data_IF_329288575987
#
_entry.id   IF_329288575987
#
_cell.length_a   1.000
_cell.length_b   1.000
_cell.length_c   1.000
_cell.angle_alpha   90.00
_cell.angle_beta   90.00
_cell.angle_gamma   90.00
#
_symmetry.space_group_name_H-M   'P 1'
#
loop_
_entity.id
_entity.type
_entity.pdbx_description
1 polymer ?
#
# COMPACT_ATOMS: atom_id res chain seq x y z
N UNK A 1 -2.49 3.12 9.67
CA UNK A 1 -2.40 4.82 8.94
C UNK A 1 -2.41 5.29 10.70
N UNK A 2 -3.55 4.86 11.77
CA UNK A 2 -3.12 5.85 12.69
C UNK A 2 -2.29 4.80 13.86
N UNK A 3 -1.36 3.99 13.97
CA UNK A 3 -0.31 3.69 14.65
C UNK A 3 1.12 4.78 14.27
N UNK A 4 0.71 5.26 12.90
CA UNK A 4 1.83 6.23 12.62
C UNK A 4 1.24 7.70 12.59
N UNK A 5 0.09 8.02 12.48
CA UNK A 5 -0.28 9.37 13.05
C UNK A 5 -0.21 9.94 14.58
N UNK A 6 -0.02 8.40 15.35
CA UNK A 6 0.45 8.65 16.98
C UNK A 6 1.99 8.63 16.84
N UNK A 7 2.34 8.10 16.73
CA UNK A 7 4.03 7.91 16.10
C UNK A 7 4.54 9.41 16.00
N UNK A 8 4.28 9.83 15.09
CA UNK A 8 4.23 11.08 14.32
C UNK A 8 3.95 12.67 15.41
N UNK A 9 2.67 12.60 15.96
CA UNK A 9 1.94 13.19 17.30
C UNK A 9 3.18 13.34 18.51
N UNK A 10 3.53 11.99 18.69
CA UNK A 10 4.41 11.61 19.74
C UNK A 10 5.95 12.45 19.89
N UNK A 11 6.06 12.35 18.96
CA UNK A 11 7.55 13.29 18.44
C UNK A 11 7.20 14.79 18.05
N UNK A 12 6.25 15.36 18.53
CA UNK A 12 5.58 16.56 18.41
C UNK A 12 5.12 17.54 16.67
N UNK A 13 4.98 16.14 16.11
CA UNK A 13 4.83 16.66 14.68
C UNK A 13 3.40 17.06 14.52
N UNK A 14 2.81 17.84 13.83
CA UNK A 14 1.54 17.95 13.41
C UNK A 14 0.67 17.17 12.03
N UNK A 15 -0.27 16.73 12.28
CA UNK A 15 -0.82 15.56 11.16
C UNK A 15 -2.41 15.62 11.00
N UNK A 16 -2.16 15.59 9.67
CA UNK A 16 -3.02 15.43 9.07
C UNK A 16 -3.76 13.90 9.29
N UNK A 17 -4.80 13.41 9.32
CA UNK A 17 -5.02 11.83 9.28
C UNK A 17 -6.34 11.50 9.17
N UNK A 18 -6.98 10.59 8.41
CA UNK A 18 -8.63 10.42 8.20
C UNK A 18 -8.61 9.17 9.20
N UNK A 19 -9.08 9.65 10.40
CA UNK A 19 -9.18 9.14 11.50
C UNK A 19 -10.31 7.95 11.74
N UNK A 20 -11.33 8.28 10.60
CA UNK A 20 -12.74 7.53 10.48
C UNK A 20 -12.75 6.57 9.93
N UNK A 21 -11.39 5.75 9.23
CA UNK A 21 -11.49 4.73 8.07
C UNK A 21 -12.12 5.08 7.20
N UNK A 22 -12.01 6.62 6.57
CA UNK A 22 -12.65 6.53 5.39
C UNK A 22 -11.74 6.86 4.29
N UNK A 23 -11.21 5.81 4.01
CA UNK A 23 -10.16 5.97 2.87
C UNK A 23 -10.10 6.16 1.50
N UNK A 24 -11.64 6.63 1.42
CA UNK A 24 -12.11 6.97 -0.30
C UNK A 24 -11.88 8.40 -0.40
N UNK A 25 -11.96 8.60 -1.40
CA UNK A 25 -11.77 10.23 -2.18
C UNK A 25 -12.34 10.55 -1.10
N UNK A 26 -13.84 11.06 -0.49
CA UNK A 26 -14.70 11.67 0.21
C UNK A 26 -13.53 11.50 1.23
N UNK A 27 -13.12 10.99 1.96
CA UNK A 27 -12.80 10.64 3.29
C UNK A 27 -11.34 11.23 3.28
N UNK A 28 -10.74 11.41 2.24
CA UNK A 28 -9.38 12.31 1.82
C UNK A 28 -9.62 14.23 2.09
N UNK A 29 -10.60 13.98 1.44
CA UNK A 29 -10.89 15.17 1.06
C UNK A 29 -11.30 15.79 2.08
N UNK A 30 -12.19 15.34 3.04
CA UNK A 30 -12.90 15.96 4.17
C UNK A 30 -11.35 16.05 5.33
N UNK A 31 -9.98 15.03 5.28
CA UNK A 31 -9.28 15.29 6.20
C UNK A 31 -8.16 16.60 6.00
N UNK A 32 -8.42 16.48 4.74
CA UNK A 32 -8.03 18.31 4.41
C UNK A 32 -8.31 18.87 4.73
N UNK A 33 -9.83 19.47 4.42
CA UNK A 33 -10.39 20.53 4.46
C UNK A 33 -10.26 20.85 6.20
N UNK A 34 -10.85 19.59 6.70
CA UNK A 34 -10.50 19.62 8.73
C UNK A 34 -9.55 20.21 9.45
N UNK A 35 -8.41 19.95 8.44
CA UNK A 35 -7.15 20.01 8.61
C UNK A 35 -6.53 21.43 8.39
N UNK A 36 -7.26 22.24 7.26
CA UNK A 36 -7.36 23.59 6.81
C UNK A 36 -7.63 24.81 7.64
N UNK A 37 -7.34 25.70 7.48
CA UNK A 37 -7.60 27.40 8.36
C UNK A 37 -8.31 27.93 7.14
N UNK A 38 -9.40 28.40 7.49
CA UNK A 38 -9.92 29.61 6.87
C UNK A 38 -9.78 30.13 5.62
N UNK A 39 -8.46 30.24 5.64
CA UNK A 39 -7.63 31.41 4.27
C UNK A 39 -7.40 29.83 3.43
N UNK A 40 -7.43 29.09 3.87
CA UNK A 40 -6.86 27.83 3.39
C UNK A 40 -5.73 26.71 3.49
N UNK A 41 -4.98 27.74 4.58
CA UNK A 41 -3.29 27.50 4.71
C UNK A 41 -3.27 26.03 5.51
N UNK A 42 -2.74 25.06 5.14
CA UNK A 42 -2.25 23.88 6.75
C UNK A 42 -1.68 24.33 7.04
N UNK A 43 -2.10 23.98 8.63
CA UNK A 43 -0.76 24.26 9.72
C UNK A 43 -0.69 22.52 9.81
N UNK A 44 0.19 21.69 8.66
CA UNK A 44 0.77 20.41 9.31
C UNK A 44 1.87 20.23 8.68
N UNK A 45 2.63 19.48 9.35
CA UNK A 45 3.67 18.98 9.02
C UNK A 45 4.06 17.56 8.25
N UNK A 46 3.10 16.84 8.20
CA UNK A 46 2.51 15.96 7.32
C UNK A 46 0.52 15.54 7.41
N UNK A 47 1.06 14.71 6.64
CA UNK A 47 -0.46 14.52 6.23
C UNK A 47 -0.24 12.78 5.70
N UNK A 48 -1.01 11.63 7.09
CA UNK A 48 -0.75 10.56 6.56
C UNK A 48 -2.36 10.01 6.35
N UNK A 49 -2.53 9.70 5.30
CA UNK A 49 -3.35 9.50 4.31
C UNK A 49 -3.90 8.09 4.54
N UNK A 50 -4.62 7.52 5.33
CA UNK A 50 -5.14 5.95 4.50
C UNK A 50 -6.14 5.99 3.05
N UNK A 51 -5.70 5.43 1.65
CA UNK A 51 -6.17 5.54 1.09
C UNK A 51 -6.58 4.13 0.39
N UNK A 52 -7.86 3.64 0.19
CA UNK A 52 -8.26 2.82 -1.20
C UNK A 52 -7.73 2.59 -2.56
N UNK A 53 -6.95 1.28 -2.55
CA UNK A 53 -6.37 1.13 -3.84
C UNK A 53 -7.15 1.88 -5.35
N UNK A 54 -7.93 1.62 -5.51
CA UNK A 54 -8.60 2.32 -6.38
C UNK A 54 -9.14 3.71 -6.13
N UNK A 55 -9.29 4.00 -5.43
CA UNK A 55 -9.17 5.58 -4.99
C UNK A 55 -8.02 6.77 -5.63
N UNK A 56 -6.71 5.91 -5.28
CA UNK A 56 -5.79 6.34 -5.51
C UNK A 56 -5.21 7.34 -7.62
N UNK A 57 -6.45 7.10 -7.79
CA UNK A 57 -6.55 7.21 -9.00
C UNK A 57 -7.32 8.52 -9.07
N UNK A 58 -7.67 8.69 -8.21
CA UNK A 58 -8.76 10.48 -8.25
C UNK A 58 -7.94 11.33 -7.18
N UNK A 59 -6.73 10.87 -5.94
CA UNK A 59 -6.14 11.30 -5.01
C UNK A 59 -5.00 12.01 -5.86
N UNK A 60 -4.31 10.84 -6.21
CA UNK A 60 -2.90 11.67 -6.54
C UNK A 60 -2.57 12.76 -7.76
N UNK A 61 -3.72 12.36 -8.75
CA UNK A 61 -3.85 14.05 -9.74
C UNK A 61 -3.50 15.19 -8.60
N UNK A 62 -4.23 14.69 -7.36
CA UNK A 62 -4.50 16.56 -6.84
C UNK A 62 -3.40 16.51 -5.64
N UNK A 63 -2.80 15.10 -5.13
CA UNK A 63 -2.13 15.17 -4.15
C UNK A 63 -1.11 14.45 -4.66
N UNK A 64 0.44 14.66 -4.55
CA UNK A 64 1.87 13.96 -4.88
C UNK A 64 2.27 13.49 -3.33
N UNK A 65 1.91 12.33 -3.19
CA UNK A 65 2.79 11.97 -2.23
C UNK A 65 4.05 11.81 -1.99
N UNK A 66 5.00 12.32 -1.03
CA UNK A 66 6.49 11.69 -1.10
C UNK A 66 6.90 10.54 -0.95
N UNK A 67 5.92 9.43 0.12
CA UNK A 67 5.81 8.67 0.45
C UNK A 67 4.21 7.72 -0.14
N UNK A 68 4.56 6.35 -0.22
CA UNK A 68 3.19 5.31 -0.46
C UNK A 68 3.76 4.15 0.53
N UNK A 69 3.15 3.67 1.25
CA UNK A 69 3.19 2.67 2.37
C UNK A 69 2.13 1.50 2.03
N UNK A 70 3.01 0.46 1.26
CA UNK A 70 1.71 -0.76 0.56
C UNK A 70 1.81 -1.87 1.88
N UNK A 71 0.51 -2.25 2.12
CA UNK A 71 1.16 -3.41 3.05
C UNK A 71 0.94 -4.67 2.84
N UNK A 72 -0.32 -4.85 1.97
CA UNK A 72 -0.83 -6.11 1.10
C UNK A 72 -1.79 -6.16 0.18
N UNK A 73 -1.83 -6.81 -0.79
CA UNK A 73 -3.19 -6.62 -1.60
C UNK A 73 -3.65 -8.14 -1.90
N UNK A 74 -5.15 -7.90 -1.16
CA UNK A 74 -6.09 -9.06 -0.96
C UNK A 74 -7.05 -8.96 -1.62
N UNK A 75 -7.85 -10.24 -2.19
CA UNK A 75 -8.98 -10.49 -3.03
C UNK A 75 -10.06 -9.85 -1.85
N UNK A 76 -10.15 -9.97 -0.77
CA UNK A 76 -11.11 -8.81 -0.34
C UNK A 76 -11.60 -7.76 -0.69
N UNK A 77 -11.39 -6.86 -1.68
CA UNK A 77 -11.94 -5.97 -2.66
C UNK A 77 -12.52 -6.28 -3.57
N UNK A 78 -12.71 -7.58 -4.00
CA UNK A 78 -12.73 -7.91 -5.41
C UNK A 78 -14.44 -7.97 -5.71
N UNK A 79 -15.48 -7.60 -4.66
CA UNK A 79 -16.81 -7.40 -4.62
C UNK A 79 -16.64 -6.08 -4.94
N UNK A 80 -15.87 -4.83 -4.92
CA UNK A 80 -16.00 -3.55 -5.51
C UNK A 80 -15.34 -3.37 -6.45
N UNK A 81 -14.31 -3.48 -6.88
CA UNK A 81 -13.74 -3.57 -7.78
C UNK A 81 -13.24 -4.54 -9.27
N UNK A 82 -13.96 -5.90 -9.30
CA UNK A 82 -13.68 -6.82 -9.87
C UNK A 82 -12.05 -7.92 -9.89
N UNK A 83 -11.46 -7.92 -11.06
CA UNK A 83 -10.07 -8.59 -10.80
C UNK A 83 -8.62 -7.89 -10.08
N UNK A 84 -8.08 -8.42 -9.51
CA UNK A 84 -7.04 -7.91 -9.01
C UNK A 84 -5.66 -7.10 -9.72
N UNK A 85 -6.02 -7.96 -11.12
CA UNK A 85 -4.99 -7.27 -12.16
C UNK A 85 -5.76 -5.71 -12.76
N UNK A 86 -6.75 -5.52 -12.37
CA UNK A 86 -7.25 -4.33 -12.45
C UNK A 86 -6.91 -3.27 -11.63
N UNK A 87 -6.90 -3.77 -10.39
CA UNK A 87 -6.53 -2.96 -9.03
C UNK A 87 -4.85 -2.90 -9.28
N UNK A 88 -4.36 -3.58 -9.67
CA UNK A 88 -2.52 -3.86 -9.97
C UNK A 88 -2.58 -2.56 -11.23
N UNK A 89 -3.12 -2.87 -12.01
CA UNK A 89 -2.99 -1.51 -13.22
C UNK A 89 -3.25 -0.23 -12.66
N UNK A 90 -4.16 -0.16 -11.72
CA UNK A 90 -4.46 1.31 -11.31
C UNK A 90 -3.18 1.45 -10.21
N UNK A 91 -2.98 0.79 -9.24
CA UNK A 91 -1.77 1.01 -8.84
C UNK A 91 -0.43 1.49 -9.18
N UNK A 92 -0.62 0.88 -10.12
CA UNK A 92 1.06 0.64 -11.62
C UNK A 92 1.14 2.28 -12.29
N UNK A 93 -0.25 2.31 -12.72
CA UNK A 93 -0.08 3.67 -13.59
C UNK A 93 0.00 4.85 -12.56
N UNK A 94 -0.54 4.68 -10.80
CA UNK A 94 -0.44 5.85 -10.25
C UNK A 94 0.72 5.95 -9.65
N UNK A 95 1.54 5.24 -9.23
CA UNK A 95 3.04 5.04 -8.93
C UNK A 95 3.92 5.96 -9.51
N UNK A 96 3.67 5.64 -10.88
CA UNK A 96 4.27 5.90 -12.66
C UNK A 96 4.32 7.26 -12.45
N UNK A 97 2.97 7.85 -11.87
CA UNK A 97 2.81 9.29 -11.92
C UNK A 97 3.39 9.90 -10.93
N UNK A 98 4.47 9.78 -10.14
CA UNK A 98 5.31 10.39 -9.10
C UNK A 98 6.53 9.60 -9.08
N UNK A 99 7.16 9.51 -9.82
CA UNK A 99 8.23 9.05 -10.30
C UNK A 99 9.44 8.89 -8.71
N UNK A 100 9.02 10.49 -7.86
CA UNK A 100 10.30 10.48 -7.30
C UNK A 100 9.81 10.15 -5.60
N UNK A 101 8.50 9.68 -5.92
CA UNK A 101 8.18 8.74 -4.34
C UNK A 101 8.34 8.06 -4.10
N UNK A 102 8.69 7.50 -3.15
CA UNK A 102 9.29 6.34 -2.12
C UNK A 102 8.48 5.85 -2.00
N UNK A 103 8.66 3.98 -2.28
CA UNK A 103 8.00 3.06 -2.22
C UNK A 103 8.04 2.43 -0.83
N UNK A 104 7.58 2.39 -0.02
CA UNK A 104 7.66 1.56 1.51
C UNK A 104 6.79 0.11 1.20
N UNK A 105 7.15 -1.22 0.97
CA UNK A 105 6.60 -2.12 0.29
C UNK A 105 6.89 -3.30 1.66
N UNK A 106 5.97 -3.92 1.65
CA UNK A 106 5.91 -5.24 2.32
C UNK A 106 6.24 -6.31 0.85
N UNK A 107 8.13 -6.75 1.61
CA UNK A 107 8.29 -7.86 0.78
C UNK A 107 8.07 -9.19 0.88
N UNK A 108 6.63 -10.03 1.38
CA UNK A 108 6.34 -10.70 2.25
C UNK A 108 5.15 -11.00 0.87
N UNK A 109 4.69 -9.62 0.54
CA UNK A 109 3.43 -10.09 -0.32
C UNK A 109 4.04 -9.58 -1.92
N UNK A 110 4.16 -10.70 -2.65
CA UNK A 110 4.75 -10.63 -4.15
C UNK A 110 3.84 -9.60 -4.95
N UNK A 111 2.69 -9.56 -4.71
CA UNK A 111 1.95 -8.85 -5.38
C UNK A 111 2.70 -6.97 -5.75
N UNK A 112 2.73 -6.74 -4.07
CA UNK A 112 2.83 -5.77 -3.62
C UNK A 112 4.79 -5.58 -4.09
N UNK A 113 5.51 -6.29 -3.76
CA UNK A 113 6.38 -6.52 -4.57
C UNK A 113 6.69 -6.19 -5.81
N UNK A 114 6.53 -6.81 -6.63
CA UNK A 114 5.97 -6.55 -8.07
C UNK A 114 6.28 -5.40 -8.54
N UNK A 115 4.96 -4.65 -8.26
CA UNK A 115 4.52 -3.32 -8.25
C UNK A 115 5.47 -2.34 -8.17
N UNK A 116 6.03 -2.48 -6.85
CA UNK A 116 6.98 -1.70 -6.07
C UNK A 116 8.39 -1.58 -7.33
N UNK A 117 8.95 -3.20 -7.51
CA UNK A 117 10.07 -3.25 -8.08
C UNK A 117 9.83 -2.53 -9.69
N UNK A 118 8.81 -2.67 -10.36
CA UNK A 118 8.20 -2.60 -11.50
C UNK A 118 7.95 -0.73 -12.39
N UNK A 119 8.10 -0.21 -11.11
CA UNK A 119 7.40 1.13 -10.99
C UNK A 119 8.79 1.98 -11.10
N UNK A 120 9.59 1.58 -10.93
CA UNK A 120 10.89 2.42 -11.21
C UNK A 120 11.36 3.51 -9.97
N UNK A 121 10.55 3.68 -9.18
CA UNK A 121 10.87 4.34 -8.14
C UNK A 121 11.55 3.60 -6.91
N UNK A 122 12.19 4.78 -5.81
CA UNK A 122 12.83 4.47 -5.02
C UNK A 122 11.83 3.37 -3.88
N UNK A 123 12.31 2.25 -3.88
CA UNK A 123 11.76 1.17 -2.76
C UNK A 123 12.22 0.68 -1.66
N UNK A 124 11.67 0.95 -0.31
CA UNK A 124 12.14 0.19 0.72
C UNK A 124 11.46 -1.53 0.73
N UNK A 125 11.87 -2.47 1.27
CA UNK A 125 11.21 -3.18 1.94
C UNK A 125 11.37 -3.78 3.24
N UNK A 126 10.13 -4.06 3.66
CA UNK A 126 10.22 -4.38 5.05
C UNK A 126 9.37 -5.98 5.09
N UNK A 127 9.83 -6.54 5.86
CA UNK A 127 8.94 -7.87 6.12
C UNK A 127 9.65 -8.94 6.75
N UNK A 128 8.93 -10.03 7.30
CA UNK A 128 9.46 -11.10 8.62
C UNK A 128 10.59 -12.05 7.98
N UNK A 129 11.70 -12.67 8.56
CA UNK A 129 12.44 -13.35 8.08
C UNK A 129 12.32 -14.77 8.74
N UNK A 130 11.46 -14.68 9.32
CA UNK A 130 11.26 -16.45 10.14
C UNK A 130 9.91 -16.73 10.06
N UNK A 131 9.06 -17.55 10.29
CA UNK A 131 8.21 -18.18 10.46
C UNK A 131 7.45 -17.93 11.89
N UNK A 132 6.49 -16.86 12.28
CA UNK A 132 5.96 -16.75 13.17
C UNK A 132 4.64 -17.74 13.67
N UNK A 133 4.03 -18.77 12.64
CA UNK A 133 2.91 -19.62 12.89
C UNK A 133 3.21 -20.37 12.03
N UNK A 134 3.08 -21.80 11.92
CA UNK A 134 2.81 -22.84 11.30
C UNK A 134 1.63 -22.67 10.65
N UNK A 135 1.43 -22.04 9.74
CA UNK A 135 0.53 -22.03 8.65
C UNK A 135 0.38 -23.00 7.67
N UNK A 136 -0.42 -24.44 7.96
CA UNK A 136 -0.38 -25.01 6.11
C UNK A 136 -1.94 -25.14 5.97
N UNK A 137 -2.48 -23.74 6.03
CA UNK A 137 -3.98 -23.88 5.28
C UNK A 137 -3.58 -23.99 3.81
N UNK A 138 -4.77 -24.83 2.90
CA UNK A 138 -4.82 -24.66 1.48
C UNK A 138 -6.19 -23.63 1.12
N UNK A 139 -6.01 -22.05 1.33
CA UNK A 139 -6.38 -21.26 1.06
C UNK A 139 -6.10 -21.13 -0.21
N UNK A 140 -7.15 -20.46 -1.11
CA UNK A 140 -6.86 -19.41 -2.10
C UNK A 140 -5.65 -18.43 -1.87
N UNK A 141 -4.91 -18.64 -2.68
CA UNK A 141 -4.00 -17.67 -2.38
C UNK A 141 -3.31 -17.01 -3.72
N UNK A 142 -3.32 -15.57 -3.74
CA UNK A 142 -2.94 -14.77 -4.83
C UNK A 142 -1.51 -15.03 -4.59
N UNK A 143 -0.81 -14.44 -5.64
CA UNK A 143 0.63 -14.28 -5.89
C UNK A 143 1.13 -15.20 -5.82
N UNK A 144 0.47 -16.71 -6.28
CA UNK A 144 1.34 -17.96 -6.33
C UNK A 144 2.46 -17.84 -7.76
N UNK A 145 2.04 -16.69 -8.94
CA UNK A 145 2.62 -16.64 -10.30
C UNK A 145 3.31 -15.75 -10.27
N UNK A 146 4.91 -15.35 -10.35
CA UNK A 146 5.75 -14.25 -10.54
C UNK A 146 4.96 -13.85 -11.97
N UNK A 147 4.77 -12.75 -11.77
CA UNK A 147 4.20 -11.68 -12.48
C UNK A 147 4.85 -10.59 -13.63
N UNK A 148 6.74 -11.37 -13.53
CA UNK A 148 7.47 -10.83 -14.47
C UNK A 148 7.74 -11.97 -16.03
N UNK A 149 7.68 -13.57 -15.23
CA UNK A 149 7.93 -14.40 -15.90
C UNK A 149 7.17 -15.65 -16.09
N UNK A 150 6.04 -15.47 -15.40
CA UNK A 150 4.78 -16.14 -15.02
C UNK A 150 5.20 -17.72 -14.26
N UNK A 151 6.46 -17.31 -13.76
CA UNK A 151 6.78 -19.13 -13.34
C UNK A 151 6.19 -19.27 -12.00
N UNK A 152 5.52 -20.13 -11.30
CA UNK A 152 5.12 -20.24 -10.16
C UNK A 152 6.30 -20.31 -9.16
N UNK A 153 5.80 -19.66 -7.68
CA UNK A 153 6.47 -19.24 -7.13
C UNK A 153 6.99 -20.41 -5.79
N UNK A 154 8.34 -20.47 -5.54
CA UNK A 154 8.52 -21.08 -4.57
C UNK A 154 8.60 -20.29 -3.34
N UNK A 155 7.61 -20.75 -2.04
CA UNK A 155 7.72 -20.45 -0.74
C UNK A 155 8.33 -21.41 -0.04
N UNK A 156 9.17 -20.82 1.22
CA UNK A 156 10.00 -21.58 1.94
C UNK A 156 8.92 -21.31 2.98
N UNK A 157 7.79 -20.71 3.67
CA UNK A 157 7.49 -20.38 4.65
C UNK A 157 6.31 -19.57 4.32
N UNK A 158 4.77 -19.63 4.97
CA UNK A 158 4.03 -18.24 4.71
C UNK A 158 3.61 -17.74 6.52
N UNK A 159 3.38 -16.35 6.59
CA UNK A 159 2.93 -15.77 7.85
C UNK A 159 1.30 -16.52 8.34
N UNK A 160 0.59 -15.39 6.86
CA UNK A 160 -0.79 -15.49 6.96
C UNK A 160 -1.73 -15.23 5.45
N UNK A 161 -2.22 -16.06 4.93
CA UNK A 161 -2.39 -16.10 3.51
C UNK A 161 -1.37 -16.24 2.84
N UNK A 162 -1.17 -15.27 1.77
CA UNK A 162 -0.52 -15.09 0.64
C UNK A 162 1.19 -14.66 1.22
N UNK A 163 0.85 -14.42 2.47
CA UNK A 163 2.48 -13.45 2.68
C UNK A 163 3.36 -14.94 3.61
N UNK A 164 4.57 -14.21 2.80
CA UNK A 164 5.33 -15.72 3.39
C UNK A 164 6.89 -15.19 2.59
N UNK A 165 8.02 -15.83 2.71
CA UNK A 165 9.18 -15.90 2.24
C UNK A 165 9.59 -16.75 0.71
N UNK A 166 9.30 -15.99 0.01
CA UNK A 166 9.21 -16.55 -1.49
C UNK A 166 10.31 -16.27 -2.55
N UNK A 167 10.53 -17.04 -3.68
CA UNK A 167 11.57 -16.92 -4.56
C UNK A 167 11.33 -17.32 -5.73
N UNK A 168 11.39 -16.55 -6.84
CA UNK A 168 10.69 -17.01 -7.95
C UNK A 168 12.25 -17.84 -8.64
N UNK A 169 12.10 -19.34 -8.77
CA UNK A 169 13.01 -20.19 -9.66
C UNK A 169 13.71 -19.59 -10.98
N UNK A 170 13.79 -18.73 -11.68
CA UNK A 170 13.90 -18.46 -12.86
C UNK A 170 14.52 -16.62 -12.62
#
# INVERSE_FOLDING_TARGET
NNMLCAALEAEGQKVICNHTGSNMLNGVVAAFVLGAKLNGHMDADYACIEADEASTKYIFPEIRPDYMVMTNLFRDQLDRYGEIDITMNILETMIKTVPDMKVIVNGDDALSAYLAMDSGNPCVFYGISQPVMKNDTNEIREGRFCKKCGEKLQYSFYHYSQLGDYACPK
#
